data_IF_122346938844
#
_entry.id   IF_122346938844
#
_cell.length_a   1.000
_cell.length_b   1.000
_cell.length_c   1.000
_cell.angle_alpha   90.00
_cell.angle_beta   90.00
_cell.angle_gamma   90.00
#
_symmetry.space_group_name_H-M   'P 1'
#
loop_
_entity.id
_entity.type
_entity.pdbx_description
1 polymer ?
#
# COMPACT_ATOMS: atom_id res chain seq x y z
N UNK A 1 -6.91 12.42 8.39
CA UNK A 1 -5.87 12.83 9.17
C UNK A 1 -4.69 12.26 9.30
N UNK A 2 -4.20 10.90 9.20
CA UNK A 2 -3.49 10.38 9.06
C UNK A 2 -2.26 10.57 7.36
N UNK A 3 -3.94 10.64 6.83
CA UNK A 3 -2.76 10.73 5.16
C UNK A 3 -2.73 12.12 4.87
N UNK A 4 -3.82 12.78 5.31
CA UNK A 4 -3.75 14.49 4.97
C UNK A 4 -3.91 14.86 5.97
N UNK A 5 -2.49 15.41 6.72
CA UNK A 5 -3.02 16.16 8.28
C UNK A 5 -2.93 17.40 8.60
N UNK A 6 -2.64 17.87 6.79
CA UNK A 6 -3.26 19.18 6.81
C UNK A 6 -4.66 19.60 6.56
N UNK A 7 -5.98 18.93 6.67
CA UNK A 7 -6.85 18.78 5.79
C UNK A 7 -7.41 19.70 7.29
N UNK A 8 -7.18 19.30 8.43
CA UNK A 8 -7.64 19.97 9.65
C UNK A 8 -7.65 21.40 9.47
N UNK A 9 -6.59 21.62 9.65
CA UNK A 9 -5.85 23.80 9.28
C UNK A 9 -6.60 24.21 7.98
N UNK A 10 -6.54 23.67 7.47
CA UNK A 10 -7.41 24.26 6.31
C UNK A 10 -9.48 24.65 6.43
N UNK A 11 -9.51 23.47 6.94
CA UNK A 11 -11.13 23.17 7.29
C UNK A 11 -11.20 24.37 8.35
N UNK A 12 -10.13 24.28 9.16
CA UNK A 12 -10.77 25.29 10.04
C UNK A 12 -10.45 27.47 9.67
N UNK A 13 -9.77 27.19 8.27
CA UNK A 13 -10.00 28.76 7.40
C UNK A 13 -11.01 29.05 6.75
N UNK A 14 -12.04 27.94 5.98
CA UNK A 14 -12.89 28.03 5.49
C UNK A 14 -14.20 28.17 5.93
N UNK A 15 -14.88 28.82 4.91
CA UNK A 15 -16.69 29.15 5.13
C UNK A 15 -17.05 27.63 4.60
N UNK A 16 -17.58 26.58 5.27
CA UNK A 16 -18.38 25.60 5.27
C UNK A 16 -19.43 25.16 4.71
N UNK A 17 -20.29 26.75 4.79
CA UNK A 17 -22.01 26.61 4.55
C UNK A 17 -22.14 25.74 3.34
N UNK A 18 -21.50 25.31 2.10
CA UNK A 18 -21.62 25.18 0.92
C UNK A 18 -20.79 23.85 0.72
N UNK A 19 -19.48 23.61 1.36
CA UNK A 19 -18.84 22.32 1.57
C UNK A 19 -18.78 21.28 1.95
N UNK A 20 -19.43 20.27 0.92
CA UNK A 20 -19.51 18.62 1.77
C UNK A 20 -17.91 18.22 2.02
N UNK A 21 -17.72 17.32 3.17
CA UNK A 21 -16.43 17.00 3.55
C UNK A 21 -16.59 15.92 3.73
N UNK A 22 -16.03 14.98 2.73
CA UNK A 22 -16.65 13.13 3.22
C UNK A 22 -15.06 12.84 3.15
N UNK A 23 -14.30 12.04 4.71
CA UNK A 23 -13.88 11.57 4.98
C UNK A 23 -13.56 9.50 4.40
N UNK A 24 -12.85 9.66 3.44
CA UNK A 24 -13.11 8.33 2.79
C UNK A 24 -12.69 6.92 3.49
N UNK A 25 -12.01 7.46 4.65
CA UNK A 25 -11.08 6.47 5.56
C UNK A 25 -12.46 6.00 6.69
N UNK A 26 -13.61 7.24 6.53
CA UNK A 26 -14.86 6.61 7.50
C UNK A 26 -15.05 5.03 7.27
N UNK A 27 -15.17 4.10 8.72
CA UNK A 27 -15.93 3.49 9.13
C UNK A 27 -14.50 2.24 8.68
N UNK A 28 -13.36 2.16 7.93
CA UNK A 28 -12.13 1.22 7.60
C UNK A 28 -11.40 1.67 9.18
N UNK A 29 -11.74 0.06 9.48
CA UNK A 29 -11.01 -0.46 10.98
C UNK A 29 -8.98 -0.15 10.73
N UNK A 30 -8.95 1.00 10.78
CA UNK A 30 -7.22 1.49 10.50
C UNK A 30 -6.49 0.41 11.43
N UNK A 31 -5.51 0.06 10.22
CA UNK A 31 -4.11 -0.44 11.26
C UNK A 31 -3.23 0.16 11.82
N UNK A 32 -2.80 -0.27 13.27
CA UNK A 32 -1.58 0.40 13.76
C UNK A 32 -0.73 -0.64 13.79
N UNK A 33 0.48 0.10 13.83
CA UNK A 33 1.56 -1.05 13.68
C UNK A 33 2.96 -0.40 13.46
N UNK A 34 4.00 -1.30 13.92
CA UNK A 34 5.32 -0.51 13.82
C UNK A 34 5.85 -0.98 12.05
N UNK A 35 5.88 -0.11 11.60
CA UNK A 35 5.97 0.01 10.20
C UNK A 35 7.87 -0.54 10.12
N UNK A 36 8.12 -1.28 10.80
CA UNK A 36 9.30 -1.99 11.14
C UNK A 36 9.25 -3.01 11.66
N UNK A 37 10.10 -3.52 11.83
CA UNK A 37 9.43 -4.83 12.88
C UNK A 37 8.57 -5.80 12.38
N UNK A 38 8.37 -7.52 11.73
CA UNK A 38 8.13 -8.14 12.14
C UNK A 38 8.76 -9.55 12.40
N UNK A 39 9.39 -9.41 14.03
CA UNK A 39 9.80 -10.75 14.25
C UNK A 39 9.68 -10.69 15.73
N UNK A 40 8.68 -11.48 16.18
CA UNK A 40 8.61 -11.94 17.65
C UNK A 40 9.05 -13.10 18.14
N UNK A 41 10.90 -12.67 18.33
CA UNK A 41 11.72 -14.09 18.72
C UNK A 41 11.87 -13.12 20.46
N UNK A 42 11.74 -14.06 21.19
CA UNK A 42 12.28 -13.92 22.36
C UNK A 42 13.41 -14.20 23.01
N UNK A 43 13.92 -13.55 23.25
CA UNK A 43 15.23 -13.67 23.89
C UNK A 43 15.21 -12.26 25.12
N UNK A 44 15.77 -12.60 25.85
CA UNK A 44 15.85 -11.77 27.45
C UNK A 44 17.20 -11.26 27.34
N UNK A 45 17.68 -10.03 26.84
CA UNK A 45 19.01 -9.16 26.97
C UNK A 45 19.53 -7.68 26.18
N UNK A 46 19.25 -7.22 27.06
CA UNK A 46 20.25 -5.75 26.90
C UNK A 46 20.34 -4.76 25.60
N UNK A 47 19.44 -3.78 25.64
CA UNK A 47 20.01 -2.41 25.08
C UNK A 47 20.06 -2.31 24.10
N UNK A 48 19.63 -1.78 22.85
CA UNK A 48 19.52 -0.67 22.46
C UNK A 48 18.20 0.25 22.02
N UNK A 49 18.62 1.33 21.57
CA UNK A 49 17.45 2.80 21.24
C UNK A 49 16.60 1.64 19.90
N UNK A 50 15.71 1.12 20.05
CA UNK A 50 14.72 0.81 18.95
C UNK A 50 13.97 2.58 18.66
N UNK A 51 14.40 2.96 17.67
CA UNK A 51 13.54 3.99 16.72
C UNK A 51 12.28 3.01 16.26
N UNK A 52 11.10 2.41 17.22
CA UNK A 52 10.18 2.29 17.09
C UNK A 52 9.23 3.12 16.05
N UNK A 53 8.60 3.08 14.90
CA UNK A 53 7.92 4.09 14.35
C UNK A 53 6.36 3.81 14.63
N UNK A 54 5.82 4.02 15.79
CA UNK A 54 4.76 3.41 15.91
C UNK A 54 3.78 4.50 15.46
N UNK A 55 2.75 4.42 14.76
CA UNK A 55 1.73 5.07 13.66
C UNK A 55 0.36 4.22 13.52
N UNK A 56 -0.22 4.96 12.60
CA UNK A 56 -1.30 4.54 11.83
C UNK A 56 -1.02 4.97 10.29
N UNK A 57 -1.37 3.39 9.81
CA UNK A 57 -1.07 2.93 8.29
C UNK A 57 -2.25 3.85 7.67
N UNK A 58 -1.44 4.96 6.66
CA UNK A 58 -2.52 6.03 6.21
C UNK A 58 -3.15 5.08 4.64
N UNK A 59 -2.24 3.82 4.22
CA UNK A 59 -2.57 3.32 3.04
C UNK A 59 -3.69 2.47 3.00
N UNK A 60 -5.06 2.78 3.41
CA UNK A 60 -6.15 2.13 3.21
C UNK A 60 -6.62 1.03 2.12
N UNK A 61 -6.24 2.35 0.77
CA UNK A 61 -6.74 1.80 -0.32
C UNK A 61 -6.18 0.69 -1.03
N UNK A 62 -4.72 0.14 -0.62
CA UNK A 62 -4.37 -0.84 -0.71
C UNK A 62 -4.86 -2.29 -0.16
N UNK A 63 -5.96 -2.02 0.13
CA UNK A 63 -7.13 -3.22 0.35
C UNK A 63 -8.58 -2.86 -0.15
N UNK A 64 -8.65 -3.75 -1.23
CA UNK A 64 -9.68 -4.19 -1.87
C UNK A 64 -10.87 -4.00 -1.30
N UNK A 65 -11.05 -4.32 0.00
CA UNK A 65 -12.65 -4.34 0.53
C UNK A 65 -12.82 -3.06 1.44
N UNK A 66 -11.18 -2.46 1.69
CA UNK A 66 -11.52 -0.85 2.47
C UNK A 66 -12.18 -0.25 0.96
N UNK A 67 -11.44 -0.22 -0.32
CA UNK A 67 -11.58 0.20 -1.73
C UNK A 67 -13.33 0.91 -1.37
N UNK A 68 -13.90 -0.80 -1.41
CA UNK A 68 -15.39 -0.52 -1.72
C UNK A 68 -15.96 -0.05 -0.88
N UNK A 69 -15.49 0.40 0.44
CA UNK A 69 -16.60 1.01 1.52
C UNK A 69 -15.77 2.32 1.48
N UNK A 70 -14.91 2.97 0.66
CA UNK A 70 -14.28 4.15 0.16
C UNK A 70 -15.10 4.56 -1.04
N UNK A 71 -15.86 3.75 -1.69
CA UNK A 71 -16.59 3.78 -3.05
C UNK A 71 -17.72 3.95 -2.64
N UNK A 72 -18.31 3.20 -1.88
CA UNK A 72 -20.00 3.26 -0.89
C UNK A 72 -20.00 4.70 -0.41
N UNK A 73 -19.03 4.72 0.33
CA UNK A 73 -19.19 6.21 1.44
C UNK A 73 -19.16 7.49 0.08
N UNK A 74 -18.61 7.52 -0.73
CA UNK A 74 -18.64 8.53 -2.00
C UNK A 74 -19.49 8.70 -3.07
N UNK A 75 -20.13 7.54 -3.14
CA UNK A 75 -21.24 7.17 -4.19
C UNK A 75 -22.33 7.81 -3.16
N UNK A 76 -22.90 7.31 -1.70
CA UNK A 76 -23.41 7.87 -0.97
C UNK A 76 -23.91 9.54 -0.60
N UNK A 77 -22.68 10.34 -0.14
CA UNK A 77 -22.06 11.31 -0.58
C UNK A 77 -22.48 12.39 -1.89
N UNK A 78 -22.05 12.05 -2.73
CA UNK A 78 -22.52 12.60 -3.78
C UNK A 78 -23.98 12.66 -3.89
N UNK A 79 -24.71 11.48 -3.85
CA UNK A 79 -26.29 11.15 -4.01
C UNK A 79 -26.93 12.03 -3.30
N UNK A 80 -26.35 12.24 -1.73
CA UNK A 80 -27.04 12.97 -0.55
C UNK A 80 -27.24 14.57 -1.42
N UNK A 81 -25.70 15.07 -1.72
CA UNK A 81 -25.23 16.43 -2.28
C UNK A 81 -26.19 16.57 -3.93
N UNK A 82 -26.47 15.64 -4.48
CA UNK A 82 -27.19 15.65 -6.23
C UNK A 82 -28.06 14.89 -6.46
N UNK A 83 -29.14 14.69 -4.88
CA UNK A 83 -29.99 14.11 -5.15
C UNK A 83 -30.98 13.67 -6.55
N UNK A 84 -30.44 14.40 -7.79
CA UNK A 84 -31.29 14.18 -9.06
C UNK A 84 -30.62 13.37 -9.58
N UNK A 85 -29.52 13.15 -9.73
CA UNK A 85 -28.57 12.41 -10.02
C UNK A 85 -27.89 10.92 -9.35
N UNK A 86 -28.69 10.94 -7.83
CA UNK A 86 -28.19 10.05 -6.67
C UNK A 86 -28.42 8.14 -7.48
N UNK A 87 -29.41 7.95 -8.54
CA UNK A 87 -29.02 6.77 -9.00
C UNK A 87 -27.76 6.70 -10.20
N UNK A 88 -27.62 7.73 -10.64
CA UNK A 88 -26.28 7.77 -11.35
C UNK A 88 -24.87 7.29 -10.40
N UNK A 89 -25.09 7.98 -9.78
CA UNK A 89 -24.08 7.70 -8.59
C UNK A 89 -23.55 6.16 -8.59
N UNK A 90 -25.23 6.11 -7.61
CA UNK A 90 -24.93 4.75 -6.94
C UNK A 90 -24.52 3.01 -8.12
N UNK A 91 -25.35 3.68 -9.60
CA UNK A 91 -24.90 2.84 -10.59
C UNK A 91 -23.37 2.21 -10.85
N UNK A 92 -23.02 3.48 -11.12
CA UNK A 92 -21.76 3.97 -11.21
C UNK A 92 -20.89 2.95 -10.04
N UNK A 93 -21.29 3.31 -9.00
CA UNK A 93 -20.76 2.70 -7.49
C UNK A 93 -20.52 1.34 -7.61
N UNK A 94 -21.76 0.72 -7.86
CA UNK A 94 -21.98 -0.92 -7.94
C UNK A 94 -20.93 -1.44 -9.09
N UNK A 95 -21.27 -0.73 -10.22
CA UNK A 95 -19.71 -1.39 -11.26
C UNK A 95 -19.06 -1.36 -11.05
N UNK A 96 -18.70 0.08 -10.10
CA UNK A 96 -16.70 0.04 -10.00
C UNK A 96 -16.08 -1.54 -8.76
N UNK A 97 -17.72 -1.46 -7.84
CA UNK A 97 -17.14 -2.35 -6.61
C UNK A 97 -17.14 -3.88 -7.22
N UNK A 98 -18.17 -3.93 -8.20
CA UNK A 98 -17.79 -6.00 -9.19
C UNK A 98 -16.61 -5.62 -9.75
N UNK A 99 -15.57 -4.96 -9.87
CA UNK A 99 -14.46 -4.69 -10.74
C UNK A 99 -13.21 -4.85 -9.60
N UNK A 100 -13.73 -4.27 -8.26
CA UNK A 100 -12.74 -4.29 -7.42
C UNK A 100 -12.95 -5.79 -6.78
N UNK A 101 -13.82 -6.35 -6.46
CA UNK A 101 -14.26 -8.05 -5.94
C UNK A 101 -13.67 -8.75 -7.23
N UNK A 102 -13.74 -8.20 -8.29
CA UNK A 102 -13.13 -9.27 -9.31
C UNK A 102 -11.58 -9.37 -9.07
N UNK A 103 -11.21 -8.26 -8.91
CA UNK A 103 -9.51 -8.23 -8.64
C UNK A 103 -9.03 -8.84 -7.46
N UNK A 104 -9.82 -8.30 -6.67
CA UNK A 104 -9.77 -9.28 -5.19
C UNK A 104 -9.91 -10.45 -5.35
N UNK A 105 -10.67 -11.42 -6.31
CA UNK A 105 -10.48 -12.75 -6.34
C UNK A 105 -9.39 -13.19 -6.86
N UNK A 106 -9.04 -12.28 -7.88
CA UNK A 106 -7.77 -12.52 -9.03
C UNK A 106 -6.47 -12.85 -7.95
N UNK A 107 -6.60 -11.57 -7.07
CA UNK A 107 -5.36 -11.58 -6.38
C UNK A 107 -5.34 -12.79 -5.27
N UNK A 108 -6.38 -12.89 -4.78
CA UNK A 108 -6.30 -14.56 -3.24
C UNK A 108 -6.01 -15.53 -4.33
N UNK A 109 -6.77 -15.51 -5.72
CA UNK A 109 -6.34 -17.10 -6.48
C UNK A 109 -5.11 -16.91 -6.29
N UNK A 110 -4.04 -16.31 -7.15
CA UNK A 110 -2.89 -16.03 -7.20
C UNK A 110 -2.05 -16.40 -6.60
N UNK A 111 -2.53 -15.10 -5.41
CA UNK A 111 -1.80 -14.90 -4.55
C UNK A 111 -1.30 -16.54 -3.44
N UNK A 112 -2.51 -17.48 -3.14
CA UNK A 112 -2.30 -18.36 -2.71
C UNK A 112 -1.44 -19.80 -2.99
N UNK A 113 -1.50 -19.48 -4.53
CA UNK A 113 -0.44 -20.82 -5.41
C UNK A 113 0.80 -20.20 -5.00
N UNK A 114 1.72 -19.29 -4.50
CA UNK A 114 2.79 -18.64 -4.81
C UNK A 114 3.67 -19.04 -3.79
N UNK A 115 4.56 -19.99 -4.32
CA UNK A 115 5.94 -20.44 -3.40
C UNK A 115 6.50 -19.53 -2.36
N UNK A 116 6.70 -18.36 -2.68
CA UNK A 116 6.99 -17.61 -1.78
C UNK A 116 5.88 -16.53 -1.27
N UNK A 117 5.80 -16.06 0.55
CA UNK A 117 4.83 -15.38 0.97
C UNK A 117 5.54 -14.07 1.30
N UNK A 118 6.50 -13.76 1.46
CA UNK A 118 7.33 -12.43 1.92
C UNK A 118 7.86 -11.84 0.84
N UNK A 119 7.14 -10.82 0.70
CA UNK A 119 7.63 -9.19 0.17
C UNK A 119 8.73 -8.31 0.87
N UNK A 120 9.68 -8.55 0.42
CA UNK A 120 10.80 -7.60 0.64
C UNK A 120 10.95 -6.38 -0.35
N UNK A 121 11.25 -4.99 0.18
CA UNK A 121 10.75 -3.45 -0.24
C UNK A 121 11.64 -3.08 -0.03
N UNK A 122 12.26 -1.44 -0.96
CA UNK A 122 13.25 -1.26 -1.13
C UNK A 122 12.41 0.04 -1.13
N UNK A 123 11.07 0.66 -0.78
CA UNK A 123 10.23 1.84 -0.45
C UNK A 123 9.42 2.03 0.70
N UNK A 124 8.74 3.04 0.96
CA UNK A 124 8.54 3.18 2.63
C UNK A 124 7.04 1.98 2.94
N UNK A 125 6.48 1.98 4.07
CA UNK A 125 5.71 1.04 4.26
C UNK A 125 4.07 1.06 3.67
N UNK A 126 4.27 1.31 2.49
CA UNK A 126 2.61 1.34 1.64
C UNK A 126 1.80 -0.16 1.74
N UNK A 127 2.53 -1.12 1.80
CA UNK A 127 1.74 -2.27 1.16
C UNK A 127 0.78 -3.17 2.56
N UNK A 128 1.04 -2.92 3.59
CA UNK A 128 0.23 -3.25 4.91
C UNK A 128 -0.56 -3.84 4.53
N UNK A 129 -1.81 -3.12 4.07
CA UNK A 129 -2.86 -3.61 4.11
C UNK A 129 -3.47 -4.81 3.14
N UNK A 130 -2.49 -4.65 2.01
CA UNK A 130 -3.04 -5.40 1.06
C UNK A 130 -1.97 -6.90 1.20
N UNK A 131 -0.50 -6.90 2.05
CA UNK A 131 -0.14 -7.59 2.93
C UNK A 131 -0.93 -8.89 3.50
N UNK A 132 -1.74 -7.49 4.93
CA UNK A 132 -2.46 -8.66 5.78
C UNK A 132 -3.46 -9.06 5.19
N UNK A 133 -4.37 -8.29 3.79
CA UNK A 133 -5.45 -9.26 3.01
C UNK A 133 -5.28 -10.58 2.47
N UNK A 134 -3.95 -10.82 2.32
CA UNK A 134 -3.72 -12.02 1.33
C UNK A 134 -2.70 -12.97 2.09
N UNK A 135 -2.29 -12.56 3.28
CA UNK A 135 -1.43 -13.63 4.15
C UNK A 135 0.03 -13.86 3.84
N UNK A 136 0.53 -12.34 3.59
CA UNK A 136 1.70 -12.15 2.88
C UNK A 136 2.73 -11.52 4.01
N UNK A 137 4.05 -11.46 4.55
CA UNK A 137 4.88 -10.81 5.21
C UNK A 137 5.46 -9.93 4.50
N UNK A 138 5.75 -8.56 5.05
CA UNK A 138 6.09 -7.35 4.40
C UNK A 138 7.27 -6.71 5.30
N UNK A 139 8.17 -6.96 4.40
CA UNK A 139 9.54 -5.83 5.43
C UNK A 139 9.93 -4.91 4.21
N UNK A 140 10.37 -3.89 4.96
CA UNK A 140 10.85 -2.92 4.57
C UNK A 140 12.03 -1.90 5.07
N UNK A 141 13.22 -1.23 4.32
CA UNK A 141 14.19 -1.15 4.77
C UNK A 141 13.90 0.46 5.29
N UNK A 142 12.91 0.83 4.63
CA UNK A 142 12.13 2.44 5.34
C UNK A 142 11.63 2.74 6.76
N UNK A 143 11.86 3.25 7.90
CA UNK A 143 11.46 3.64 9.51
C UNK A 143 10.25 4.13 8.86
N UNK A 144 9.07 3.51 9.30
CA UNK A 144 7.86 4.27 9.14
C UNK A 144 6.62 3.90 7.69
N UNK A 145 6.06 5.22 8.23
CA UNK A 145 5.00 5.23 7.20
C UNK A 145 4.63 5.78 5.56
N UNK A 146 6.25 6.90 6.46
CA UNK A 146 6.40 7.84 4.82
C UNK A 146 7.43 7.87 3.70
N UNK A 147 7.37 8.28 2.51
CA UNK A 147 8.20 8.57 1.25
C UNK A 147 9.37 9.26 1.85
N UNK A 148 9.50 10.00 2.52
CA UNK A 148 10.33 11.08 3.29
C UNK A 148 11.20 10.10 3.91
N UNK A 149 11.04 9.14 4.88
CA UNK A 149 12.16 8.60 5.61
C UNK A 149 13.47 8.05 5.08
N UNK A 150 14.28 8.14 5.78
CA UNK A 150 15.54 7.67 5.05
C UNK A 150 16.16 6.54 5.77
N UNK A 151 16.53 5.58 5.21
CA UNK A 151 17.06 4.16 5.51
C UNK A 151 18.41 4.16 5.99
N UNK A 152 18.27 3.53 7.35
CA UNK A 152 20.20 3.35 7.72
C UNK A 152 20.63 2.20 6.89
N UNK A 153 22.04 2.26 6.61
CA UNK A 153 22.85 0.87 6.52
C UNK A 153 22.64 -0.47 7.03
N UNK A 154 21.99 -0.27 8.23
CA UNK A 154 21.59 -1.29 8.95
C UNK A 154 20.17 -1.73 8.97
N UNK A 155 19.09 -0.66 8.13
CA UNK A 155 18.19 -1.36 7.18
C UNK A 155 17.95 -2.24 6.14
N UNK A 156 19.09 -1.78 5.12
CA UNK A 156 19.20 -1.92 3.98
C UNK A 156 20.12 -3.58 4.84
N UNK A 157 21.03 -3.77 5.07
CA UNK A 157 21.74 -4.99 5.88
C UNK A 157 20.54 -6.03 6.35
N UNK A 158 19.66 -5.31 7.00
CA UNK A 158 18.44 -6.55 7.26
C UNK A 158 17.50 -6.71 6.46
N UNK A 159 16.94 -5.97 5.39
CA UNK A 159 16.34 -6.56 3.96
C UNK A 159 17.03 -7.14 2.98
N UNK A 160 18.49 -7.11 3.02
CA UNK A 160 18.92 -7.56 2.11
C UNK A 160 19.21 -9.38 2.84
N UNK A 161 19.37 -9.17 4.43
CA UNK A 161 19.19 -10.68 4.80
C UNK A 161 17.83 -11.55 4.94
N UNK A 162 17.46 -10.66 4.69
CA UNK A 162 15.81 -11.47 4.99
C UNK A 162 15.20 -11.88 3.32
N UNK A 163 15.96 -11.58 2.15
CA UNK A 163 16.29 -11.61 1.12
C UNK A 163 16.84 -13.25 0.88
N UNK A 164 18.04 -13.30 1.79
CA UNK A 164 19.07 -14.50 1.48
C UNK A 164 18.00 -15.83 2.37
N UNK A 165 17.71 -15.24 3.32
CA UNK A 165 17.38 -16.19 4.45
C UNK A 165 15.84 -16.80 3.97
N UNK A 166 15.05 -15.68 3.28
CA UNK A 166 13.13 -16.67 2.34
C UNK A 166 13.82 -16.95 1.17
N UNK A 167 14.87 -16.66 0.58
CA UNK A 167 15.51 -17.08 -1.06
C UNK A 167 14.79 -16.29 -1.59
N UNK A 168 14.33 -14.88 -1.03
CA UNK A 168 13.36 -14.74 -2.10
C UNK A 168 14.47 -14.33 -3.56
N UNK A 169 13.66 -14.33 -4.95
CA UNK A 169 14.37 -13.69 -6.13
C UNK A 169 14.42 -12.51 -6.72
N UNK A 170 13.37 -11.94 -6.27
CA UNK A 170 12.95 -10.23 -6.12
C UNK A 170 12.77 -9.60 -4.93
N UNK A 171 13.54 -8.34 -5.47
CA UNK A 171 13.32 -7.17 -4.15
C UNK A 171 12.24 -6.08 -4.92
N UNK A 172 11.40 -5.85 -4.01
CA UNK A 172 10.38 -4.59 -4.99
C UNK A 172 10.66 -3.18 -4.50
N UNK A 173 10.49 -2.15 -5.18
CA UNK A 173 10.41 -0.71 -5.28
C UNK A 173 9.22 0.03 -5.83
N UNK A 174 9.18 1.19 -4.88
CA UNK A 174 7.88 1.95 -5.58
C UNK A 174 8.40 2.58 -6.59
N UNK A 175 7.82 2.98 -7.42
CA UNK A 175 7.74 4.05 -8.74
C UNK A 175 7.63 5.11 -8.22
N UNK A 176 8.57 5.93 -9.17
CA UNK A 176 9.03 7.65 -9.07
C UNK A 176 9.40 8.00 -7.69
N UNK A 177 9.59 7.07 -7.39
CA UNK A 177 10.64 6.60 -5.49
C UNK A 177 12.51 6.54 -6.53
N UNK A 178 13.28 6.81 -5.37
CA UNK A 178 14.70 6.54 -5.60
C UNK A 178 14.85 4.92 -5.38
N UNK A 179 15.31 4.65 -6.38
CA UNK A 179 15.59 3.02 -6.35
C UNK A 179 16.63 2.29 -6.26
N UNK A 180 17.69 3.54 -5.23
CA UNK A 180 18.96 2.94 -4.84
C UNK A 180 18.82 2.01 -3.66
N UNK A 181 18.09 1.86 -3.05
CA UNK A 181 17.80 0.74 -1.74
C UNK A 181 17.74 -0.91 -2.43
N UNK A 182 16.79 -0.88 -3.20
CA UNK A 182 16.30 -2.06 -4.03
C UNK A 182 17.55 -2.80 -4.92
N UNK A 183 18.19 -1.46 -5.77
CA UNK A 183 19.44 -1.85 -6.45
C UNK A 183 20.20 -2.05 -5.52
N UNK A 184 20.51 -1.76 -4.46
CA UNK A 184 21.72 -2.25 -3.73
C UNK A 184 21.63 -3.67 -3.16
N UNK A 185 20.36 -3.75 -2.91
CA UNK A 185 19.74 -5.18 -2.18
C UNK A 185 20.06 -5.83 -2.98
N UNK A 186 19.60 -5.77 -4.19
CA UNK A 186 19.65 -6.93 -5.72
C UNK A 186 21.19 -6.66 -6.01
N UNK A 187 21.87 -5.88 -5.85
CA UNK A 187 23.37 -6.05 -5.80
C UNK A 187 23.99 -7.16 -4.79
N UNK A 188 23.59 -7.45 -3.20
CA UNK A 188 24.19 -7.90 -2.62
C UNK A 188 23.66 -9.14 -2.53
N UNK A 189 22.33 -9.36 -3.18
CA UNK A 189 21.72 -10.48 -3.12
C UNK A 189 21.62 -11.57 -4.66
N UNK A 190 21.79 -10.72 -5.40
CA UNK A 190 20.95 -11.15 -6.81
C UNK A 190 19.79 -11.34 -7.09
N UNK A 191 19.01 -11.05 -6.30
CA UNK A 191 17.30 -10.50 -6.49
C UNK A 191 16.98 -9.67 -7.38
N UNK A 192 15.61 -9.68 -8.31
CA UNK A 192 15.20 -9.15 -9.36
C UNK A 192 14.85 -8.39 -8.96
N UNK A 193 15.45 -6.38 -9.17
CA UNK A 193 13.85 -5.41 -9.00
C UNK A 193 13.01 -5.86 -9.50
N UNK A 194 11.62 -5.85 -9.10
CA UNK A 194 10.27 -5.19 -9.88
C UNK A 194 9.78 -3.95 -8.86
N UNK A 195 9.06 -3.58 -9.48
CA UNK A 195 8.21 -2.73 -9.13
C UNK A 195 6.69 -3.24 -8.14
N UNK A 196 6.02 -2.63 -7.31
CA UNK A 196 5.18 -2.16 -6.65
C UNK A 196 4.45 -0.41 -6.82
N UNK A 197 3.37 -0.28 -7.68
CA UNK A 197 3.35 0.58 -7.34
C UNK A 197 2.05 1.05 -6.56
N UNK A 198 2.53 2.18 -5.67
CA UNK A 198 1.46 2.17 -4.28
C UNK A 198 -0.36 3.21 -4.50
N UNK A 199 -0.06 3.66 -6.07
CA UNK A 199 -1.09 4.59 -6.56
C UNK A 199 -1.66 5.84 -5.76
N UNK A 200 -0.66 6.46 -4.88
CA UNK A 200 -0.31 7.84 -4.49
C UNK A 200 -0.16 8.79 -5.38
N UNK A 201 0.47 7.96 -6.13
CA UNK A 201 0.97 8.83 -7.80
C UNK A 201 0.09 8.31 -9.19
N UNK A 202 1.12 9.37 -10.22
CA UNK A 202 0.76 8.33 -11.27
C UNK A 202 1.77 9.22 -12.51
N UNK A 203 2.61 8.44 -13.46
CA UNK A 203 3.05 9.57 -14.20
C UNK A 203 2.65 10.23 -15.28
N UNK A 204 3.04 11.08 -15.76
CA UNK A 204 1.96 11.66 -17.25
C UNK A 204 1.98 10.67 -18.47
N UNK A 205 2.78 9.82 -18.70
CA UNK A 205 3.00 8.71 -19.64
C UNK A 205 1.44 7.79 -19.44
N UNK A 206 1.39 7.64 -17.77
CA UNK A 206 0.52 7.10 -17.47
C UNK A 206 -1.22 7.45 -18.02
N UNK A 207 -0.99 8.71 -17.34
CA UNK A 207 -1.94 9.32 -16.87
C UNK A 207 -2.45 10.05 -18.81
N UNK A 208 -1.83 9.86 -19.90
CA UNK A 208 -1.86 10.70 -21.17
C UNK A 208 -2.15 9.18 -21.78
N UNK A 209 -2.01 8.38 -21.49
CA UNK A 209 -2.45 6.85 -21.43
C UNK A 209 -4.18 6.40 -21.07
N UNK A 210 -4.52 6.76 -20.54
CA UNK A 210 -5.96 6.63 -19.65
C UNK A 210 -5.71 5.37 -18.66
N UNK A 211 -4.72 5.38 -18.01
CA UNK A 211 -3.99 4.09 -17.09
C UNK A 211 -4.73 4.11 -15.65
N UNK A 212 -5.62 3.60 -15.17
CA UNK A 212 -6.18 3.83 -14.05
C UNK A 212 -6.05 2.43 -12.75
N UNK A 213 -6.47 2.82 -11.71
CA UNK A 213 -6.13 2.22 -10.66
C UNK A 213 -6.19 0.56 -11.19
N UNK A 214 -7.40 0.34 -11.30
CA UNK A 214 -6.96 -1.13 -11.93
C UNK A 214 -6.06 -1.61 -12.75
N UNK A 215 -5.00 -0.58 -13.87
CA UNK A 215 -4.72 -1.26 -14.37
C UNK A 215 -3.16 -1.38 -13.79
N UNK A 216 -2.82 -0.87 -12.76
CA UNK A 216 -2.03 -0.36 -11.78
C UNK A 216 -2.18 -1.58 -11.04
N UNK A 217 -2.91 -1.85 -10.09
CA UNK A 217 -3.06 -2.81 -9.44
C UNK A 217 -3.17 -4.46 -10.16
N UNK A 218 -3.64 -4.34 -11.49
CA UNK A 218 -3.04 -5.56 -12.53
C UNK A 218 -1.62 -5.33 -12.47
N UNK A 219 -0.51 -4.71 -13.08
CA UNK A 219 0.89 -4.45 -12.92
C UNK A 219 1.52 -5.37 -11.75
N UNK A 220 1.01 -4.47 -10.46
CA UNK A 220 1.15 -5.07 -9.56
C UNK A 220 1.25 -6.46 -9.33
N UNK A 221 0.11 -7.35 -9.39
CA UNK A 221 -0.08 -8.79 -8.90
C UNK A 221 0.75 -9.23 -10.17
N UNK A 222 1.03 -8.90 -11.45
CA UNK A 222 2.07 -9.75 -12.40
C UNK A 222 3.46 -9.09 -11.72
N UNK A 223 3.68 -8.17 -11.07
CA UNK A 223 5.45 -7.91 -10.42
C UNK A 223 5.63 -9.21 -9.23
N UNK A 224 4.25 -9.07 -8.40
CA UNK A 224 3.61 -10.22 -7.23
C UNK A 224 4.28 -11.37 -7.41
N UNK A 225 3.49 -11.93 -9.03
CA UNK A 225 3.51 -13.13 -9.34
C UNK A 225 5.07 -13.81 -9.62
N UNK A 226 5.59 -12.61 -10.40
CA UNK A 226 7.15 -13.11 -10.84
C UNK A 226 7.91 -13.12 -9.43
N UNK A 227 7.83 -12.04 -8.58
CA UNK A 227 8.79 -11.52 -7.21
C UNK A 227 7.98 -13.31 -6.32
N UNK A 228 7.34 -13.46 -6.07
CA UNK A 228 6.57 -14.52 -5.19
C UNK A 228 6.75 -15.70 -5.71
N UNK A 229 7.25 -15.95 -7.20
CA UNK A 229 7.18 -17.60 -7.45
C UNK A 229 6.01 -18.16 -7.81
N UNK A 230 5.01 -17.52 -8.48
CA UNK A 230 4.18 -18.57 -8.82
C UNK A 230 3.98 -19.45 -9.31
N UNK A 231 3.17 -20.25 -9.82
CA UNK A 231 2.74 -21.55 -10.95
C UNK A 231 2.84 -20.79 -11.99
#
# INVERSE_FOLDING_TARGET
KFMEPWVERILAGLDRKNLLIVDASRGINLRHGDAGHGEHDGDDGHGHDGHAHAGTDPHVWLDFGNDVLIVDSLAAALAGRDPGNGEFYRRNAASFREKLLALDRKYRETLTSCRKKVIAHGGHFAFGYMAHRYGLEYHTAYPGFTADAEPSPRDLMRLAETVRRHGLTAVYQEELVSPKIAETVSRETGAAVLTLHPAANISREDMDKGVTFLDLMERNLENLKRGLACP
#
